data_IF_717323054051
#
_entry.id   IF_717323054051
#
_cell.length_a   1.000
_cell.length_b   1.000
_cell.length_c   1.000
_cell.angle_alpha   90.00
_cell.angle_beta   90.00
_cell.angle_gamma   90.00
#
_symmetry.space_group_name_H-M   'P 1'
#
loop_
_entity.id
_entity.type
_entity.pdbx_description
1 polymer ?
#
# COMPACT_ATOMS: atom_id res chain seq x y z
N UNK A 1 15.71 -7.02 33.48
CA UNK A 1 16.12 -7.89 32.36
C UNK A 1 16.49 -9.47 33.02
N UNK A 2 15.61 -10.34 33.08
CA UNK A 2 15.83 -11.76 33.34
C UNK A 2 17.21 -12.70 32.86
N UNK A 3 18.04 -12.86 33.76
CA UNK A 3 19.34 -13.32 33.43
C UNK A 3 18.92 -15.09 33.02
N UNK A 4 19.32 -15.97 32.34
CA UNK A 4 18.54 -17.33 32.31
C UNK A 4 19.19 -18.08 33.38
N UNK A 5 19.13 -18.62 34.87
CA UNK A 5 19.17 -19.43 35.66
C UNK A 5 19.45 -20.64 35.09
N UNK A 6 19.15 -21.01 34.42
CA UNK A 6 18.96 -22.50 33.91
C UNK A 6 19.56 -22.92 32.64
N UNK A 7 19.31 -24.23 31.91
CA UNK A 7 19.50 -24.26 30.55
C UNK A 7 18.03 -24.43 30.37
N UNK A 8 17.97 -23.55 28.84
CA UNK A 8 16.63 -23.43 28.28
C UNK A 8 16.36 -24.17 26.87
N UNK A 9 15.05 -25.13 27.38
CA UNK A 9 14.93 -25.93 25.52
C UNK A 9 13.97 -24.40 24.97
N UNK A 10 15.02 -24.56 23.79
CA UNK A 10 14.38 -23.06 23.13
C UNK A 10 13.70 -24.07 21.67
N UNK A 11 12.33 -24.07 21.70
CA UNK A 11 11.84 -24.66 20.77
C UNK A 11 12.41 -23.68 19.33
N UNK A 12 12.70 -23.96 18.40
CA UNK A 12 12.90 -23.45 16.85
C UNK A 12 11.68 -23.63 16.22
N UNK A 13 10.72 -23.40 15.44
CA UNK A 13 10.26 -23.90 14.15
C UNK A 13 10.97 -23.75 13.16
N UNK A 14 10.98 -25.50 13.09
CA UNK A 14 11.69 -25.57 11.80
C UNK A 14 11.14 -25.58 10.53
N UNK A 15 11.50 -25.25 9.26
CA UNK A 15 11.31 -24.72 8.00
C UNK A 15 9.79 -23.92 7.35
N UNK A 16 9.27 -24.09 6.72
CA UNK A 16 8.00 -23.17 5.87
C UNK A 16 6.59 -23.27 6.52
N UNK A 17 6.43 -24.11 7.62
CA UNK A 17 5.42 -24.21 8.17
C UNK A 17 5.23 -23.42 9.46
N UNK A 18 4.47 -22.64 9.15
CA UNK A 18 3.97 -21.62 10.72
C UNK A 18 2.44 -22.03 11.34
N UNK A 19 2.91 -22.59 12.44
CA UNK A 19 1.96 -23.18 13.61
C UNK A 19 0.83 -21.80 14.04
N UNK A 20 -0.26 -21.68 13.97
CA UNK A 20 -1.32 -20.17 13.56
C UNK A 20 -2.20 -20.91 14.82
N UNK A 21 -2.77 -19.97 15.78
CA UNK A 21 -4.16 -19.32 16.51
C UNK A 21 -4.95 -18.99 15.33
N UNK A 22 -6.06 -19.93 15.24
CA UNK A 22 -7.25 -19.71 14.46
C UNK A 22 -8.16 -18.63 15.01
N UNK A 23 -8.75 -17.45 14.06
CA UNK A 23 -9.46 -16.43 14.97
C UNK A 23 -10.90 -17.37 14.92
N UNK A 24 -11.71 -16.97 16.01
CA UNK A 24 -13.00 -17.20 16.06
C UNK A 24 -14.29 -17.03 15.33
N UNK A 25 -14.81 -18.17 15.34
CA UNK A 25 -15.58 -18.28 14.15
C UNK A 25 -15.51 -18.09 12.96
N UNK A 26 -14.36 -18.77 12.78
CA UNK A 26 -13.85 -19.08 11.49
C UNK A 26 -13.24 -20.80 11.10
N UNK A 27 -13.82 -21.13 9.52
CA UNK A 27 -13.09 -22.08 8.82
C UNK A 27 -12.28 -22.14 7.80
N UNK A 28 -11.58 -23.14 8.06
CA UNK A 28 -10.13 -23.03 6.90
C UNK A 28 -9.90 -24.34 6.43
N UNK A 29 -10.37 -24.34 5.38
CA UNK A 29 -10.41 -25.92 4.50
C UNK A 29 -9.13 -25.84 3.63
N UNK A 30 -8.44 -27.71 3.95
CA UNK A 30 -7.33 -27.53 3.30
C UNK A 30 -7.12 -27.28 1.80
N UNK A 31 -5.76 -26.86 1.35
CA UNK A 31 -5.46 -26.20 0.45
C UNK A 31 -5.98 -24.48 -0.04
N UNK A 32 -6.43 -23.83 1.53
CA UNK A 32 -7.18 -22.60 1.06
C UNK A 32 -6.39 -21.32 1.38
N UNK A 33 -6.02 -20.58 0.75
CA UNK A 33 -5.56 -18.99 1.14
C UNK A 33 -5.48 -18.57 3.15
N UNK A 34 -4.51 -18.60 3.85
CA UNK A 34 -4.71 -17.79 4.82
C UNK A 34 -4.08 -16.69 5.17
N UNK A 35 -4.72 -16.29 5.60
CA UNK A 35 -4.31 -14.72 5.80
C UNK A 35 -4.43 -14.82 7.30
N UNK A 36 -3.98 -13.44 7.76
CA UNK A 36 -3.73 -12.83 9.06
C UNK A 36 -4.57 -11.33 9.49
N UNK A 37 -4.98 -11.49 10.62
CA UNK A 37 -6.02 -10.35 10.68
C UNK A 37 -5.06 -9.62 11.48
N UNK A 38 -6.26 -8.46 11.79
CA UNK A 38 -5.06 -7.33 12.79
C UNK A 38 -4.89 -7.58 14.39
N UNK A 39 -5.35 -8.48 14.87
CA UNK A 39 -5.11 -9.16 16.23
C UNK A 39 -4.40 -10.55 15.64
N UNK A 40 -3.87 -10.58 15.23
CA UNK A 40 -3.07 -11.54 15.06
C UNK A 40 -3.07 -13.40 14.83
N UNK A 41 -4.50 -13.58 14.42
CA UNK A 41 -5.23 -14.67 14.49
C UNK A 41 -4.88 -14.98 12.84
N UNK A 42 -4.86 -16.48 12.27
CA UNK A 42 -5.18 -16.76 11.17
C UNK A 42 -6.30 -17.12 10.86
N UNK A 43 -6.86 -16.06 9.83
CA UNK A 43 -8.70 -16.93 8.90
C UNK A 43 -8.21 -16.75 7.17
N UNK A 44 -9.42 -16.84 6.98
CA UNK A 44 -9.27 -17.65 5.39
C UNK A 44 -9.54 -16.21 4.33
N UNK A 45 -8.43 -16.46 3.64
CA UNK A 45 -8.57 -15.54 2.30
C UNK A 45 -10.07 -15.54 1.86
N UNK A 46 -10.61 -13.64 1.38
CA UNK A 46 -11.47 -13.14 1.42
C UNK A 46 -11.48 -11.88 1.00
N UNK A 47 -12.51 -11.15 0.33
CA UNK A 47 -12.68 -9.22 -0.16
C UNK A 47 -12.75 -8.87 1.91
N UNK A 48 -11.80 -8.46 2.51
CA UNK A 48 -11.87 -7.94 3.64
C UNK A 48 -10.37 -6.92 3.74
N UNK A 49 -10.46 -6.04 4.56
CA UNK A 49 -9.43 -5.12 4.59
C UNK A 49 -8.83 -5.51 6.01
N UNK A 50 -7.55 -4.94 6.05
CA UNK A 50 -6.93 -5.58 7.33
C UNK A 50 -6.07 -6.75 7.34
N UNK A 51 -6.23 -7.38 6.28
CA UNK A 51 -5.39 -8.68 6.46
C UNK A 51 -4.36 -9.26 5.93
N UNK A 52 -3.01 -9.84 5.73
CA UNK A 52 -1.89 -10.06 5.30
C UNK A 52 -2.39 -11.29 5.11
N UNK A 53 -1.67 -11.94 3.59
CA UNK A 53 -1.44 -13.58 3.11
C UNK A 53 -0.14 -13.74 4.04
N UNK A 54 -0.29 -15.12 4.92
CA UNK A 54 0.62 -16.07 5.07
C UNK A 54 1.03 -16.94 4.48
N UNK A 55 0.32 -17.89 4.03
CA UNK A 55 0.73 -19.20 3.04
C UNK A 55 -1.11 -19.63 2.83
N UNK A 56 -0.44 -21.21 2.56
CA UNK A 56 -1.38 -22.26 2.28
C UNK A 56 -2.12 -23.11 3.26
N UNK A 57 -3.25 -23.36 3.76
CA UNK A 57 -3.73 -24.12 4.82
C UNK A 57 -3.15 -26.15 4.55
N UNK A 58 -2.39 -26.32 5.49
CA UNK A 58 -2.34 -27.95 4.83
C UNK A 58 -3.17 -28.96 5.20
N UNK A 59 -4.02 -28.24 6.10
CA UNK A 59 -5.15 -29.02 6.40
C UNK A 59 -6.34 -28.54 6.78
N UNK A 60 -7.96 -29.10 7.04
CA UNK A 60 -9.10 -28.43 7.41
C UNK A 60 -8.98 -28.21 8.97
N UNK A 61 -9.44 -26.51 9.21
CA UNK A 61 -9.58 -26.70 10.94
C UNK A 61 -10.64 -25.44 11.06
N UNK A 62 -11.56 -26.36 11.61
CA UNK A 62 -13.23 -25.86 12.07
C UNK A 62 -12.87 -25.23 13.41
N UNK A 63 -12.78 -23.60 13.89
CA UNK A 63 -13.41 -22.86 14.79
C UNK A 63 -14.61 -22.23 14.97
N UNK A 64 -15.48 -22.71 14.15
CA UNK A 64 -16.34 -21.91 13.90
C UNK A 64 -17.20 -21.68 14.92
N UNK A 65 -17.38 -22.21 16.35
CA UNK A 65 -17.77 -22.30 17.91
C UNK A 65 -17.03 -21.82 18.73
N UNK A 66 -15.35 -21.51 18.19
CA UNK A 66 -14.81 -21.50 18.99
C UNK A 66 -14.34 -19.83 19.22
N UNK A 67 -13.04 -19.26 20.60
CA UNK A 67 -12.63 -18.30 20.45
C UNK A 67 -11.40 -18.18 19.53
N UNK A 68 -10.79 -17.02 19.52
CA UNK A 68 -9.70 -17.11 19.16
C UNK A 68 -8.42 -18.08 19.59
N UNK A 69 -8.03 -18.56 18.98
CA UNK A 69 -6.74 -19.16 19.40
C UNK A 69 -7.19 -20.56 20.05
N UNK A 70 -8.43 -21.16 20.02
CA UNK A 70 -8.70 -22.04 20.79
C UNK A 70 -8.16 -23.58 19.82
N UNK A 71 -8.40 -23.47 18.28
CA UNK A 71 -7.78 -23.99 17.46
C UNK A 71 -6.48 -23.74 16.56
N UNK A 72 -5.97 -24.21 16.06
CA UNK A 72 -4.53 -23.78 15.98
C UNK A 72 -4.22 -24.69 14.06
N UNK A 73 -3.56 -24.11 13.47
CA UNK A 73 -3.87 -24.29 11.91
C UNK A 73 -2.34 -24.19 11.35
N UNK A 74 -1.62 -25.39 10.64
CA UNK A 74 -0.78 -25.89 10.15
C UNK A 74 -0.31 -24.99 8.70
N UNK A 75 0.56 -23.99 8.22
CA UNK A 75 0.11 -22.46 7.47
C UNK A 75 1.70 -23.30 6.32
N UNK A 76 1.62 -23.51 5.56
CA UNK A 76 3.05 -23.48 4.31
C UNK A 76 3.32 -22.64 3.91
N UNK A 77 4.35 -21.78 4.03
CA UNK A 77 5.05 -20.86 2.94
C UNK A 77 5.78 -20.97 2.08
N UNK A 78 6.05 -20.37 0.76
CA UNK A 78 6.59 -20.81 -0.54
C UNK A 78 5.36 -20.51 -1.43
N UNK A 79 5.77 -20.98 -2.43
CA UNK A 79 5.16 -20.46 -3.97
C UNK A 79 3.90 -21.91 -4.36
N UNK A 80 3.04 -20.80 -4.49
CA UNK A 80 1.73 -21.83 -4.56
C UNK A 80 0.88 -21.61 -5.98
N UNK A 81 0.34 -22.47 -6.66
CA UNK A 81 -0.89 -22.15 -7.84
C UNK A 81 -2.11 -21.76 -7.37
N UNK A 82 -2.99 -20.42 -7.61
CA UNK A 82 -4.11 -20.07 -6.87
C UNK A 82 -4.79 -20.09 -8.52
N UNK A 83 -6.50 -19.61 -8.07
CA UNK A 83 -7.32 -19.21 -8.78
C UNK A 83 -7.01 -17.58 -9.45
N UNK A 84 -6.59 -17.32 -10.76
CA UNK A 84 -6.41 -16.39 -11.55
C UNK A 84 -7.94 -15.25 -11.60
N UNK A 85 -8.24 -14.29 -10.82
CA UNK A 85 -9.14 -13.39 -11.30
C UNK A 85 -9.48 -13.28 -12.88
N UNK A 86 -10.78 -12.53 -13.42
CA UNK A 86 -11.37 -12.21 -14.96
C UNK A 86 -11.18 -11.27 -15.12
N UNK A 87 -11.04 -10.64 -16.51
CA UNK A 87 -11.28 -10.14 -17.27
C UNK A 87 -10.54 -8.57 -16.77
N UNK A 88 -10.90 -7.37 -16.43
CA UNK A 88 -9.85 -6.76 -16.16
C UNK A 88 -8.88 -6.52 -14.94
N UNK A 89 -9.42 -7.42 -13.71
CA UNK A 89 -8.76 -8.37 -12.71
C UNK A 89 -8.06 -9.41 -12.64
N UNK A 90 -7.74 -9.88 -13.69
CA UNK A 90 -6.86 -10.89 -14.24
C UNK A 90 -5.10 -10.79 -14.41
N UNK A 91 -4.92 -11.29 -13.35
CA UNK A 91 -3.45 -10.92 -13.20
C UNK A 91 -2.35 -11.20 -14.82
N UNK A 92 -1.95 -10.67 -15.10
CA UNK A 92 -0.83 -11.29 -16.80
C UNK A 92 0.75 -11.44 -16.37
N UNK A 93 1.21 -12.22 -17.18
CA UNK A 93 2.70 -11.95 -17.06
C UNK A 93 3.13 -10.44 -16.66
N UNK A 94 2.93 -9.09 -17.12
CA UNK A 94 3.31 -7.85 -16.79
C UNK A 94 3.03 -7.21 -15.47
N UNK A 95 2.62 -8.55 -14.29
CA UNK A 95 2.26 -8.03 -13.48
C UNK A 95 3.14 -9.16 -12.39
N UNK A 96 3.98 -9.70 -12.77
CA UNK A 96 4.71 -10.73 -11.89
C UNK A 96 5.78 -9.65 -11.44
N UNK A 97 6.22 -9.78 -9.92
CA UNK A 97 6.98 -8.84 -9.07
C UNK A 97 6.57 -8.21 -8.11
N UNK A 98 5.24 -8.31 -8.40
CA UNK A 98 3.97 -6.69 -7.84
C UNK A 98 2.92 -7.91 -7.04
N UNK A 99 2.64 -7.32 -5.69
CA UNK A 99 1.40 -7.77 -4.77
C UNK A 99 -0.28 -8.06 -5.92
N UNK A 100 -0.15 -9.58 -5.17
CA UNK A 100 -2.05 -9.57 -5.98
C UNK A 100 -2.80 -9.82 -4.31
N UNK A 101 -3.74 -9.67 -4.71
CA UNK A 101 -4.88 -9.44 -3.50
C UNK A 101 -5.99 -10.86 -3.45
N UNK A 102 -6.46 -10.94 -2.26
CA UNK A 102 -7.35 -11.99 -2.30
C UNK A 102 -8.61 -11.41 -2.56
N UNK A 103 -9.58 -12.52 -3.63
CA UNK A 103 -10.70 -12.58 -3.94
C UNK A 103 -11.84 -13.45 -3.24
N UNK A 104 -11.58 -14.71 -2.84
CA UNK A 104 -11.58 -15.51 -1.92
C UNK A 104 -10.27 -16.47 -1.38
N UNK A 105 -10.97 -17.75 -1.14
CA UNK A 105 -10.01 -18.09 -0.26
C UNK A 105 -9.19 -19.43 -1.22
N UNK A 106 -9.70 -18.78 -2.08
CA UNK A 106 -8.66 -19.49 -3.84
C UNK A 106 -7.87 -18.79 -4.72
N UNK A 107 -8.66 -17.32 -5.20
CA UNK A 107 -8.60 -17.06 -5.91
C UNK A 107 -7.96 -15.75 -5.55
N UNK A 108 -6.79 -15.20 -6.58
CA UNK A 108 -6.72 -13.76 -6.71
C UNK A 108 -6.70 -13.00 -7.42
N UNK A 109 -6.30 -11.61 -7.59
CA UNK A 109 -6.99 -10.61 -8.36
C UNK A 109 -5.64 -9.37 -8.47
N UNK A 110 -5.59 -8.99 -9.21
CA UNK A 110 -4.41 -7.79 -9.76
C UNK A 110 -4.87 -6.54 -9.05
N UNK A 111 -5.86 -6.26 -8.65
CA UNK A 111 -6.13 -5.29 -7.88
C UNK A 111 -6.83 -5.49 -6.39
N UNK A 112 -6.79 -4.21 -5.58
CA UNK A 112 -7.37 -4.36 -4.35
C UNK A 112 -8.87 -4.26 -4.01
N UNK A 113 -9.29 -4.20 -5.57
CA UNK A 113 -10.80 -3.95 -5.96
C UNK A 113 -11.41 -2.71 -4.82
N UNK A 114 -11.62 -1.92 -6.21
CA UNK A 114 -12.46 -0.49 -5.62
C UNK A 114 -14.07 -0.29 -5.18
N UNK A 115 -14.40 0.22 -4.40
CA UNK A 115 -15.97 0.30 -4.60
C UNK A 115 -16.11 1.98 -3.57
N UNK A 116 -16.20 2.86 -4.67
CA UNK A 116 -16.82 4.41 -4.61
C UNK A 116 -15.28 4.84 -4.32
N UNK A 117 -14.05 4.15 -4.95
CA UNK A 117 -12.72 4.69 -4.87
C UNK A 117 -12.09 3.98 -3.18
N UNK A 118 -12.71 3.82 -2.58
CA UNK A 118 -11.94 2.97 -1.68
C UNK A 118 -11.78 1.48 -2.02
N UNK A 119 -10.34 0.99 -1.44
CA UNK A 119 -9.99 -0.28 -1.38
C UNK A 119 -10.96 -0.98 -0.63
N UNK A 120 -11.30 -2.49 -1.07
CA UNK A 120 -12.14 -3.69 -0.46
C UNK A 120 -11.38 -4.77 -0.07
N UNK A 121 -9.98 -4.81 -0.75
CA UNK A 121 -9.35 -6.41 -0.48
C UNK A 121 -7.72 -6.65 0.09
N UNK A 122 -7.85 -7.22 0.88
CA UNK A 122 -6.06 -7.11 1.32
C UNK A 122 -5.21 -8.00 0.41
N UNK A 123 -4.32 -7.61 0.34
CA UNK A 123 -2.84 -7.84 -0.36
C UNK A 123 -2.67 -9.50 0.34
N UNK A 124 -2.46 -10.56 -0.78
CA UNK A 124 -2.27 -12.06 -0.28
C UNK A 124 -1.10 -12.31 -0.66
N UNK A 125 -0.01 -11.93 -1.56
CA UNK A 125 1.29 -12.42 -1.31
C UNK A 125 2.20 -12.16 -2.55
N UNK A 126 2.91 -12.37 -3.26
CA UNK A 126 3.79 -11.37 -4.52
C UNK A 126 3.89 -12.50 -5.78
N UNK A 127 3.15 -12.29 -6.86
CA UNK A 127 3.17 -13.04 -8.16
C UNK A 127 4.52 -13.04 -8.65
N UNK A 128 4.67 -14.35 -8.67
CA UNK A 128 6.15 -14.82 -9.23
C UNK A 128 6.06 -15.97 -10.56
N UNK A 129 4.98 -15.47 -11.23
CA UNK A 129 4.53 -16.69 -12.13
C UNK A 129 3.20 -17.14 -12.68
N UNK A 130 2.68 -16.66 -14.26
CA UNK A 130 1.56 -16.89 -14.44
C UNK A 130 1.31 -17.91 -15.81
N UNK A 131 0.37 -18.70 -15.62
CA UNK A 131 0.08 -19.70 -16.54
C UNK A 131 -1.07 -20.07 -17.01
N UNK A 132 -1.96 -20.56 -17.51
CA UNK A 132 -3.21 -20.92 -18.75
C UNK A 132 -3.86 -21.15 -17.68
N UNK A 133 -3.36 -22.05 -16.41
CA UNK A 133 -4.48 -22.79 -15.42
C UNK A 133 -4.55 -22.04 -14.19
N UNK A 134 -4.07 -20.84 -14.01
CA UNK A 134 -3.63 -19.77 -12.75
C UNK A 134 -2.28 -19.06 -12.94
N UNK A 135 -2.21 -18.68 -11.73
CA UNK A 135 -0.89 -17.98 -11.09
C UNK A 135 -0.19 -18.23 -9.65
N UNK A 136 1.00 -18.27 -10.28
CA UNK A 136 2.10 -18.75 -8.97
C UNK A 136 2.25 -17.52 -8.37
N UNK A 137 1.79 -18.04 -7.02
CA UNK A 137 1.80 -16.87 -5.46
C UNK A 137 3.07 -17.19 -4.50
N UNK A 138 4.05 -16.18 -4.03
CA UNK A 138 4.60 -16.16 -3.57
C UNK A 138 4.06 -15.56 -1.93
N UNK A 139 3.74 -16.83 -1.15
CA UNK A 139 3.26 -16.63 0.65
C UNK A 139 4.60 -16.26 1.13
N UNK A 140 4.94 -15.12 1.45
CA UNK A 140 5.67 -14.89 3.12
C UNK A 140 5.51 -13.52 2.84
N UNK A 141 4.62 -13.46 4.68
CA UNK A 141 4.44 -12.40 5.28
C UNK A 141 5.19 -10.79 5.52
N UNK A 142 6.53 -11.53 6.19
CA UNK A 142 7.40 -10.58 6.10
C UNK A 142 7.74 -10.10 4.58
N UNK A 143 8.15 -10.96 3.61
CA UNK A 143 8.26 -10.09 2.39
C UNK A 143 7.44 -9.14 1.90
N UNK A 144 5.92 -9.94 2.09
CA UNK A 144 5.05 -9.02 1.51
C UNK A 144 4.19 -7.52 2.13
N UNK A 145 4.52 -7.56 3.56
CA UNK A 145 4.58 -6.24 4.51
C UNK A 145 5.91 -5.23 4.29
N UNK A 146 7.21 -6.24 3.81
CA UNK A 146 8.01 -5.78 3.47
C UNK A 146 7.76 -4.72 1.78
N UNK A 147 7.12 -5.70 1.07
CA UNK A 147 7.26 -5.03 -0.38
C UNK A 147 5.92 -3.76 -0.24
N UNK A 148 4.89 -4.06 0.57
CA UNK A 148 3.85 -3.56 1.07
C UNK A 148 4.45 -1.80 1.01
N UNK A 149 5.31 -1.76 2.10
CA UNK A 149 5.86 -0.58 3.15
C UNK A 149 6.62 0.14 1.52
N UNK A 150 7.74 -0.57 0.98
CA UNK A 150 9.30 -0.09 0.43
C UNK A 150 8.38 -0.03 -0.89
N UNK A 151 7.13 0.10 -1.38
CA UNK A 151 6.45 0.45 -2.33
C UNK A 151 6.20 1.79 -2.67
N UNK A 152 6.69 2.72 -1.65
CA UNK A 152 6.42 4.49 -1.54
C UNK A 152 8.00 4.85 -1.06
N UNK A 153 7.79 5.97 -2.23
CA UNK A 153 9.06 6.86 -2.13
C UNK A 153 8.60 8.35 -2.41
N UNK A 154 9.12 9.36 -1.02
CA UNK A 154 8.94 10.48 -0.85
C UNK A 154 10.11 11.31 -1.16
N UNK A 155 9.58 12.15 -2.29
CA UNK A 155 10.54 13.25 -2.96
C UNK A 155 10.10 14.89 -2.22
N UNK A 156 10.98 14.91 -1.49
CA UNK A 156 10.28 16.37 -0.67
C UNK A 156 10.70 17.69 -1.60
N UNK A 157 10.34 18.69 -1.71
CA UNK A 157 10.37 19.78 -2.10
C UNK A 157 10.08 21.24 -1.82
N UNK A 158 11.13 22.33 -1.15
CA UNK A 158 10.54 23.52 -0.76
C UNK A 158 10.34 24.43 -1.48
N UNK A 159 8.82 24.79 -1.40
CA UNK A 159 8.44 26.00 -1.76
C UNK A 159 8.24 27.24 -1.27
N UNK A 160 9.69 27.94 -1.51
CA UNK A 160 10.13 29.27 -0.95
C UNK A 160 9.00 30.37 -0.83
N UNK A 161 8.26 30.42 -1.58
CA UNK A 161 6.98 31.52 -1.23
C UNK A 161 5.33 30.92 -2.37
N UNK A 162 4.46 31.07 -1.64
CA UNK A 162 3.10 31.05 -1.82
C UNK A 162 2.40 32.40 -3.09
N UNK A 163 3.88 32.82 -3.16
CA UNK A 163 2.89 34.12 -4.29
C UNK A 163 3.54 34.52 -5.56
N UNK A 164 2.80 34.62 -6.55
CA UNK A 164 3.01 35.09 -7.86
C UNK A 164 3.41 33.55 -8.60
N UNK A 165 3.85 33.02 -9.66
CA UNK A 165 3.94 31.97 -10.27
C UNK A 165 5.09 30.99 -10.22
N UNK A 166 6.04 31.41 -9.36
CA UNK A 166 7.50 30.70 -9.07
C UNK A 166 7.19 29.32 -9.66
N UNK A 167 8.63 28.34 -10.05
CA UNK A 167 8.08 27.12 -9.98
C UNK A 167 9.77 26.59 -9.24
N UNK A 168 8.86 25.30 -8.60
CA UNK A 168 10.06 24.67 -7.51
C UNK A 168 10.26 23.13 -8.51
N UNK A 169 11.37 22.73 -8.54
CA UNK A 169 11.75 21.89 -9.32
C UNK A 169 12.57 20.56 -8.77
N UNK A 170 12.07 19.20 -8.67
CA UNK A 170 13.24 18.39 -7.82
C UNK A 170 13.62 17.22 -8.73
N UNK A 171 14.00 16.34 -8.87
CA UNK A 171 14.43 14.93 -9.49
C UNK A 171 13.58 14.31 -8.76
N UNK A 172 13.12 13.44 -9.90
CA UNK A 172 12.93 11.77 -9.03
C UNK A 172 13.49 10.63 -9.25
N UNK A 173 13.83 10.33 -7.91
CA UNK A 173 15.08 9.11 -7.86
C UNK A 173 14.57 8.03 -8.19
N UNK A 174 13.36 7.90 -8.70
CA UNK A 174 12.35 6.50 -8.80
C UNK A 174 11.71 6.51 -10.30
N UNK A 175 11.08 5.59 -10.89
CA UNK A 175 9.92 5.42 -11.72
C UNK A 175 8.70 4.88 -10.67
N UNK A 176 7.70 4.95 -11.27
CA UNK A 176 6.68 4.50 -10.55
C UNK A 176 5.11 5.55 -10.97
N UNK A 177 3.90 5.69 -9.94
CA UNK A 177 2.73 6.87 -10.01
C UNK A 177 3.42 7.91 -9.43
N UNK A 178 2.82 9.17 -9.29
CA UNK A 178 2.83 10.15 -8.50
C UNK A 178 1.13 9.54 -7.87
N UNK A 179 1.19 9.10 -6.07
CA UNK A 179 -0.47 8.60 -5.77
C UNK A 179 -1.14 9.89 -4.87
N UNK A 180 -0.06 10.14 -4.57
CA UNK A 180 -0.95 11.87 -3.54
C UNK A 180 0.61 12.72 -3.32
N UNK A 181 -0.08 13.83 -3.51
CA UNK A 181 0.93 15.20 -2.95
C UNK A 181 0.38 15.88 -2.16
N UNK A 182 1.60 16.33 -1.12
CA UNK A 182 1.18 16.77 -0.22
C UNK A 182 1.96 18.10 0.71
N UNK A 183 1.38 19.16 0.99
CA UNK A 183 2.37 20.46 1.97
C UNK A 183 1.67 20.82 2.92
N UNK A 184 2.60 21.26 3.89
CA UNK A 184 2.37 21.72 5.23
C UNK A 184 3.15 23.20 5.07
N UNK A 185 2.27 24.39 5.11
CA UNK A 185 2.27 25.73 5.19
C UNK A 185 3.46 26.52 6.51
N UNK A 186 4.38 26.93 6.38
CA UNK A 186 5.09 27.51 7.58
C UNK A 186 4.53 28.93 7.97
N UNK A 187 3.21 29.58 6.96
CA UNK A 187 2.60 30.87 7.42
C UNK A 187 1.49 31.20 7.18
N UNK A 188 0.58 32.17 7.70
CA UNK A 188 -0.93 32.62 6.91
C UNK A 188 -0.68 32.76 5.57
N UNK A 189 -1.85 32.36 5.23
CA UNK A 189 -2.37 33.65 3.99
C UNK A 189 -3.03 34.44 3.87
N UNK A 190 -3.16 35.39 3.39
CA UNK A 190 -4.14 36.95 3.61
C UNK A 190 -4.73 38.03 2.39
N UNK A 191 -4.66 37.18 0.96
CA UNK A 191 -5.44 37.93 0.43
C UNK A 191 -6.43 37.54 -0.64
N UNK A 192 -6.18 35.57 -0.62
CA UNK A 192 -6.55 34.98 -1.08
C UNK A 192 -6.09 33.56 -0.87
N UNK A 193 -6.58 32.09 -1.92
CA UNK A 193 -6.12 30.83 -1.88
C UNK A 193 -4.68 31.15 -2.62
N UNK A 194 -3.90 29.99 -2.49
CA UNK A 194 -2.56 29.80 -3.00
C UNK A 194 -2.95 28.68 -3.99
N UNK A 195 -2.40 28.00 -4.96
CA UNK A 195 -2.23 26.79 -5.29
C UNK A 195 -1.01 26.43 -5.38
N UNK A 196 -0.70 25.08 -5.95
CA UNK A 196 0.12 24.68 -6.01
C UNK A 196 -0.03 23.73 -7.24
N UNK A 197 0.63 23.76 -8.45
CA UNK A 197 0.23 23.08 -9.54
C UNK A 197 1.75 22.16 -9.74
N UNK A 198 0.96 20.42 -9.31
CA UNK A 198 2.27 19.71 -9.70
C UNK A 198 2.06 19.25 -11.42
N UNK A 199 3.44 18.99 -11.78
CA UNK A 199 3.50 18.88 -13.30
C UNK A 199 5.12 17.75 -13.27
N UNK A 200 4.91 16.98 -14.14
CA UNK A 200 6.11 15.90 -14.56
C UNK A 200 6.57 16.38 -15.56
N UNK A 201 7.60 16.90 -16.00
CA UNK A 201 8.45 17.32 -17.12
C UNK A 201 7.51 18.23 -17.99
N UNK A 202 7.23 19.37 -16.99
CA UNK A 202 6.44 20.05 -17.53
C UNK A 202 4.53 20.14 -17.84
N UNK A 203 4.59 19.40 -17.73
CA UNK A 203 3.28 18.42 -18.49
C UNK A 203 2.29 18.34 -16.94
N UNK A 204 1.11 18.98 -17.02
CA UNK A 204 0.65 19.40 -15.95
C UNK A 204 -0.41 17.82 -15.46
N UNK A 205 -0.32 17.39 -13.60
CA UNK A 205 -0.62 16.03 -12.90
C UNK A 205 -2.28 16.42 -13.20
N UNK A 206 -3.23 15.61 -13.84
CA UNK A 206 -4.63 15.25 -13.62
C UNK A 206 -5.05 15.22 -12.05
N UNK A 207 -5.29 16.12 -11.71
CA UNK A 207 -5.84 16.20 -10.11
C UNK A 207 -4.66 16.27 -9.25
N UNK A 208 -3.91 16.89 -9.69
CA UNK A 208 -2.73 17.03 -8.87
C UNK A 208 -2.48 18.72 -8.48
N UNK A 209 -3.23 19.49 -8.11
CA UNK A 209 -3.45 20.77 -7.58
C UNK A 209 -3.61 20.59 -6.44
N UNK A 210 -2.80 21.26 -5.26
CA UNK A 210 -3.12 21.42 -4.00
C UNK A 210 -3.79 22.72 -3.83
N UNK A 211 -4.93 22.79 -3.27
CA UNK A 211 -5.63 24.44 -2.84
C UNK A 211 -5.51 24.06 -1.34
N UNK A 212 -4.48 25.70 -1.15
CA UNK A 212 -4.28 26.20 0.09
C UNK A 212 -4.80 27.38 -0.05
N UNK A 213 -6.09 26.95 1.14
CA UNK A 213 -7.62 27.96 1.47
C UNK A 213 -7.05 28.60 2.60
N UNK A 214 -6.98 30.23 2.21
CA UNK A 214 -7.10 31.23 2.72
C UNK A 214 -7.55 31.72 4.01
N UNK A 215 -9.01 30.92 4.31
CA UNK A 215 -9.58 31.36 4.97
C UNK A 215 -9.63 30.70 6.31
N UNK A 216 -8.62 30.89 7.68
CA UNK A 216 -8.25 29.89 8.60
C UNK A 216 -7.36 29.47 8.79
N UNK A 217 -6.17 30.59 7.70
CA UNK A 217 -4.78 29.42 7.13
C UNK A 217 -4.18 30.01 8.26
N UNK A 218 -3.21 28.66 9.12
CA UNK A 218 -1.91 29.02 10.13
C UNK A 218 -0.80 28.02 9.29
N UNK A 219 0.12 28.30 10.22
CA UNK A 219 1.40 28.00 10.24
C UNK A 219 1.15 26.17 10.93
N UNK A 220 1.33 25.19 10.11
CA UNK A 220 1.43 23.56 10.38
C UNK A 220 -0.45 23.06 9.02
N UNK A 221 -0.88 23.84 9.08
CA UNK A 221 -1.85 23.76 8.15
C UNK A 221 -1.38 22.54 6.95
N UNK A 222 -2.21 21.49 6.61
CA UNK A 222 -2.24 20.39 5.73
C UNK A 222 -2.57 20.21 4.41
N UNK A 223 -2.21 20.27 3.25
CA UNK A 223 -3.26 20.41 2.12
C UNK A 223 -2.31 18.92 1.54
N UNK A 224 -3.57 18.14 0.36
CA UNK A 224 -3.14 17.10 -0.12
C UNK A 224 -4.08 17.10 -1.52
N UNK A 225 -3.49 16.51 -2.41
CA UNK A 225 -4.11 16.29 -3.82
C UNK A 225 -4.01 14.89 -4.23
N UNK A 226 -5.06 14.25 -5.16
CA UNK A 226 -4.54 12.81 -5.43
C UNK A 226 -4.73 12.78 -6.90
N UNK A 227 -3.47 12.58 -7.45
CA UNK A 227 -3.56 12.32 -8.65
C UNK A 227 -4.55 11.35 -9.40
N UNK A 228 -5.05 11.36 -10.37
CA UNK A 228 -5.71 10.18 -11.09
C UNK A 228 -5.17 10.14 -12.22
N UNK A 229 -4.48 10.90 -13.26
CA UNK A 229 -4.21 10.39 -14.56
C UNK A 229 -2.60 11.54 -14.79
N UNK A 230 -1.58 11.38 -15.65
CA UNK A 230 -0.84 11.90 -16.05
C UNK A 230 0.18 12.18 -14.78
N UNK A 231 0.46 10.84 -14.56
CA UNK A 231 1.09 10.57 -12.72
C UNK A 231 2.34 10.42 -12.84
N UNK A 232 2.37 9.08 -14.17
CA UNK A 232 3.56 7.89 -14.50
C UNK A 232 4.72 8.94 -14.72
N UNK A 233 5.96 8.67 -13.85
CA UNK A 233 6.79 9.45 -13.89
C UNK A 233 8.40 8.02 -14.04
N UNK A 234 9.54 8.61 -14.50
CA UNK A 234 10.56 7.62 -14.75
C UNK A 234 11.53 8.78 -13.40
N UNK A 235 12.91 7.48 -13.50
CA UNK A 235 13.94 7.69 -12.94
C UNK A 235 14.18 8.89 -13.70
N UNK A 236 14.76 9.96 -13.03
CA UNK A 236 15.25 11.24 -13.62
C UNK A 236 14.22 12.13 -14.44
N UNK A 237 13.23 12.31 -13.76
CA UNK A 237 12.02 12.74 -14.70
C UNK A 237 12.03 14.02 -13.58
N UNK A 238 12.05 15.47 -14.36
CA UNK A 238 11.79 16.70 -13.05
C UNK A 238 10.25 16.61 -12.94
N UNK A 239 10.19 17.03 -11.63
CA UNK A 239 8.88 16.95 -10.46
C UNK A 239 9.05 18.44 -10.12
N UNK A 240 7.97 19.28 -10.63
CA UNK A 240 7.54 20.27 -10.49
C UNK A 240 6.27 21.14 -9.79
N UNK A 241 6.46 21.64 -8.67
CA UNK A 241 5.08 22.64 -7.97
C UNK A 241 5.03 23.97 -8.36
N UNK A 242 4.49 24.78 -9.43
CA UNK A 242 3.71 25.60 -9.99
C UNK A 242 3.38 26.59 -9.27
N UNK A 243 3.66 27.57 -8.69
CA UNK A 243 2.77 28.67 -7.70
C UNK A 243 1.76 29.31 -8.17
N UNK A 244 0.50 29.25 -7.53
CA UNK A 244 -0.53 30.03 -8.20
C UNK A 244 -1.79 30.75 -7.41
N UNK A 245 -3.02 31.42 -7.64
CA UNK A 245 -3.90 31.72 -6.83
C UNK A 245 -3.49 33.26 -6.95
N UNK A 246 -3.92 33.64 -5.51
CA UNK A 246 -4.66 35.19 -5.42
C UNK A 246 -3.52 35.53 -3.97
N UNK A 247 -2.80 34.61 -3.29
CA UNK A 247 -2.26 34.56 -2.08
C UNK A 247 -1.00 36.10 -2.57
N UNK A 248 -0.99 36.84 -1.15
CA UNK A 248 -0.06 38.22 -1.63
C UNK A 248 1.26 38.09 -0.16
N UNK A 249 0.90 37.46 0.58
CA UNK A 249 2.21 36.70 1.74
C UNK A 249 3.26 35.75 1.24
N UNK A 250 4.28 36.10 1.44
CA UNK A 250 5.33 35.44 1.17
C UNK A 250 5.50 34.11 2.34
N UNK A 251 4.94 33.20 2.19
CA UNK A 251 4.43 32.22 3.16
C UNK A 251 5.38 30.93 2.46
N UNK A 252 6.39 30.03 3.37
CA UNK A 252 6.94 28.87 2.81
C UNK A 252 5.79 27.60 3.14
N UNK A 253 6.30 26.69 1.93
CA UNK A 253 5.63 25.55 1.99
C UNK A 253 6.82 24.56 1.95
N UNK A 254 6.49 23.17 2.84
CA UNK A 254 7.43 22.39 2.99
C UNK A 254 6.08 21.31 2.09
N UNK A 255 6.25 21.09 1.15
CA UNK A 255 5.58 19.64 0.27
C UNK A 255 6.60 18.65 -0.19
N UNK A 256 6.17 17.65 -0.72
CA UNK A 256 6.41 16.29 -1.16
C UNK A 256 5.78 15.70 -2.66
N UNK A 257 5.67 14.98 -3.20
CA UNK A 257 5.63 13.65 -4.19
C UNK A 257 5.14 12.45 -3.65
N UNK A 258 4.31 11.75 -3.38
CA UNK A 258 4.56 10.41 -2.74
C UNK A 258 4.33 9.38 -4.19
N UNK A 259 5.83 8.89 -4.43
CA UNK A 259 5.55 7.66 -5.30
C UNK A 259 5.64 6.17 -4.80
N UNK A 260 4.49 5.63 -5.55
CA UNK A 260 4.38 4.16 -5.88
C UNK A 260 5.21 4.01 -6.61
N UNK A 261 6.43 2.93 -6.72
CA UNK A 261 7.11 1.89 -7.52
C UNK A 261 6.79 1.45 -8.62
N UNK A 262 7.08 1.38 -9.64
CA UNK A 262 6.69 0.79 -10.19
C UNK A 262 7.40 -0.80 -10.25
#
# INVERSE_FOLDING_TARGET
MTALAQDRNTSQLVGTILSLGVAAATLIYAGSIVMRNATGYATKGQTALGLAGVGIANHRVDNSDGAAGDEVIDVAQGVFKLANSAAADAITIADIGKPCYAVDDQTVAKTNGLTAGVPTRSAAGIIVGVETSGVHVLFNEAILRAVLVGSRAFVPIRVATLVGAGVYRVISPVAGKIVNIGSVIEGVLTTGDATLTAKIAGVAVTTGVLTITQAGSAAGDKDYAQPTAANTVAVGDELSLTVGGTNATASVANAFFEIERA
#
